data_IF_254914950570
#
_entry.id   IF_254914950570
#
_cell.length_a   1.000
_cell.length_b   1.000
_cell.length_c   1.000
_cell.angle_alpha   90.00
_cell.angle_beta   90.00
_cell.angle_gamma   90.00
#
_symmetry.space_group_name_H-M   'P 1'
#
loop_
_entity.id
_entity.type
_entity.pdbx_description
1 polymer ?
#
# COMPACT_ATOMS: atom_id res chain seq x y z
N UNK A 1 11.33 4.75 -11.90
CA UNK A 1 10.04 4.03 -11.22
C UNK A 1 9.55 2.89 -11.65
N UNK A 2 9.07 2.32 -11.53
CA UNK A 2 8.37 0.98 -12.66
C UNK A 2 6.97 1.47 -11.73
N UNK A 3 5.82 1.86 -12.10
CA UNK A 3 4.57 2.25 -11.87
C UNK A 3 3.99 1.08 -12.09
N UNK A 4 3.40 0.02 -11.04
CA UNK A 4 2.33 -0.96 -11.09
C UNK A 4 1.15 -0.81 -10.87
N UNK A 5 -0.01 -1.34 -11.95
CA UNK A 5 -1.38 -1.16 -11.70
C UNK A 5 -2.02 -2.20 -10.93
N UNK A 6 -2.84 -1.74 -10.10
CA UNK A 6 -3.38 -2.87 -9.35
C UNK A 6 -5.05 -2.91 -9.52
N UNK A 7 -5.57 -3.76 -9.39
CA UNK A 7 -6.99 -3.67 -9.61
C UNK A 7 -7.48 -3.77 -8.09
N UNK A 8 -8.58 -2.50 -8.42
CA UNK A 8 -9.34 -2.14 -6.75
C UNK A 8 -10.31 -3.09 -6.51
N UNK A 9 -10.43 -3.30 -5.45
CA UNK A 9 -11.25 -4.29 -4.82
C UNK A 9 -12.81 -3.82 -4.00
N UNK A 10 -14.23 -3.85 -4.12
CA UNK A 10 -14.77 -3.36 -2.90
C UNK A 10 -14.89 -4.82 -1.85
N UNK A 11 -14.78 -3.91 -0.69
CA UNK A 11 -14.87 -4.34 0.71
C UNK A 11 -16.30 -4.21 1.17
N UNK A 12 -16.63 -3.22 0.50
CA UNK A 12 -18.25 -2.89 0.93
C UNK A 12 -17.92 -1.71 2.17
N UNK A 13 -19.15 -1.00 2.66
CA UNK A 13 -18.92 0.20 3.75
C UNK A 13 -18.78 1.42 2.65
N UNK A 14 -18.34 1.33 1.82
CA UNK A 14 -18.33 2.71 0.88
C UNK A 14 -16.89 2.69 0.78
N UNK A 15 -15.68 1.00 0.64
CA UNK A 15 -14.41 1.11 1.20
C UNK A 15 -13.47 0.22 0.29
N UNK A 16 -12.67 0.47 -0.26
CA UNK A 16 -12.09 -0.33 -1.48
C UNK A 16 -10.55 -0.34 -0.85
N UNK A 17 -9.97 -1.69 -1.36
CA UNK A 17 -8.62 -2.49 -1.23
C UNK A 17 -8.21 -2.67 -2.22
N UNK A 18 -6.68 -2.68 -2.40
CA UNK A 18 -5.67 -3.10 -3.28
C UNK A 18 -5.10 -4.69 -2.47
N UNK A 19 -4.71 -5.36 -2.72
CA UNK A 19 -3.28 -6.33 -2.40
C UNK A 19 -2.14 -5.74 -3.21
N UNK A 20 -0.92 -5.23 -1.82
CA UNK A 20 0.23 -5.35 -2.32
C UNK A 20 1.06 -6.64 -2.19
N UNK A 21 2.01 -7.24 -2.76
CA UNK A 21 2.31 -8.66 -2.42
C UNK A 21 3.58 -8.15 -1.33
N UNK A 22 3.96 -9.25 -0.89
CA UNK A 22 4.60 -9.65 0.26
C UNK A 22 6.01 -8.73 0.71
N UNK A 23 6.49 -8.81 -0.59
CA UNK A 23 8.20 -8.43 -1.03
C UNK A 23 8.08 -7.15 -0.51
N UNK A 24 6.70 -6.47 -1.47
CA UNK A 24 6.73 -5.24 -1.50
C UNK A 24 6.58 -4.68 0.19
N UNK A 25 5.72 -5.27 1.17
CA UNK A 25 5.20 -4.84 2.33
C UNK A 25 6.89 -5.04 3.14
N UNK A 26 7.94 -5.70 2.56
CA UNK A 26 9.26 -6.11 3.81
C UNK A 26 9.71 -5.06 3.16
N UNK A 27 10.08 -4.60 2.14
CA UNK A 27 10.83 -3.39 1.70
C UNK A 27 10.75 -2.24 1.79
N UNK A 28 9.21 -1.85 2.56
CA UNK A 28 8.57 -1.41 3.07
C UNK A 28 8.68 -0.89 4.61
N UNK A 29 9.16 -2.41 5.24
CA UNK A 29 9.37 -2.01 6.92
C UNK A 29 7.48 -2.92 7.80
N UNK A 30 6.74 -2.48 6.61
CA UNK A 30 5.55 -2.99 7.24
C UNK A 30 5.07 -4.30 7.44
N UNK A 31 5.87 -5.66 7.16
CA UNK A 31 5.83 -6.66 7.39
C UNK A 31 7.28 -7.25 7.90
N UNK A 32 7.25 -8.32 8.62
CA UNK A 32 8.57 -8.98 9.76
C UNK A 32 9.03 -9.98 9.03
N UNK A 33 9.79 -10.79 9.46
CA UNK A 33 10.24 -12.08 9.08
C UNK A 33 9.66 -12.86 9.30
N UNK A 34 8.54 -12.78 9.82
CA UNK A 34 7.67 -14.05 10.19
C UNK A 34 6.11 -14.12 9.35
N UNK A 35 6.16 -13.43 8.53
CA UNK A 35 4.88 -12.80 7.49
C UNK A 35 4.08 -11.79 8.20
N UNK A 36 4.15 -11.45 9.41
CA UNK A 36 3.40 -10.76 10.11
C UNK A 36 3.15 -9.40 9.90
N UNK A 37 1.88 -8.37 10.09
CA UNK A 37 2.33 -7.34 9.55
C UNK A 37 2.76 -6.24 10.75
N UNK A 38 3.92 -5.38 10.62
CA UNK A 38 4.53 -4.72 11.35
C UNK A 38 3.19 -3.39 12.43
N UNK A 39 3.16 -3.31 13.35
CA UNK A 39 2.43 -2.24 13.64
C UNK A 39 3.42 -0.69 12.98
N UNK A 40 2.41 -0.30 12.05
CA UNK A 40 3.14 0.52 11.28
C UNK A 40 1.92 1.37 10.23
N UNK A 41 1.94 2.73 9.84
CA UNK A 41 1.35 3.13 9.09
C UNK A 41 1.83 3.47 7.94
N UNK A 42 0.69 3.68 6.95
CA UNK A 42 0.79 3.90 5.50
C UNK A 42 0.39 5.52 5.21
N UNK A 43 1.05 6.23 4.68
CA UNK A 43 0.83 7.38 4.43
C UNK A 43 0.17 7.20 2.84
N UNK A 44 -0.96 8.27 2.56
CA UNK A 44 -1.91 7.74 1.07
C UNK A 44 -1.55 9.30 0.52
N UNK A 45 -1.43 9.71 -0.14
CA UNK A 45 -1.00 10.72 -0.82
C UNK A 45 -1.58 10.98 -2.23
N UNK A 46 -2.60 11.98 -2.56
CA UNK A 46 -2.78 11.84 -4.03
C UNK A 46 -1.90 12.76 -5.02
N UNK A 47 -1.53 11.87 -5.72
CA UNK A 47 -0.65 13.14 -6.90
C UNK A 47 -1.19 14.09 -7.39
N UNK A 48 -0.70 15.18 -7.35
CA UNK A 48 -1.80 16.37 -8.12
C UNK A 48 -1.40 16.66 -9.62
N UNK A 49 -0.36 15.86 -9.85
CA UNK A 49 0.37 16.11 -10.95
C UNK A 49 0.05 15.12 -11.95
N UNK A 50 -0.60 13.68 -10.79
CA UNK A 50 -1.00 12.25 -12.01
C UNK A 50 -2.19 12.02 -11.28
N UNK A 51 -3.24 11.02 -12.24
CA UNK A 51 -4.21 10.18 -11.21
C UNK A 51 -3.84 9.44 -10.38
N UNK A 52 -2.99 9.41 -9.63
CA UNK A 52 -1.95 7.92 -9.11
C UNK A 52 -2.44 8.47 -7.42
N UNK A 53 -2.18 7.75 -7.25
CA UNK A 53 -2.14 7.73 -5.00
C UNK A 53 -0.03 7.02 -5.23
N UNK A 54 0.29 7.82 -4.34
CA UNK A 54 1.46 7.62 -3.71
C UNK A 54 1.28 7.01 -2.40
N UNK A 55 1.94 5.84 -2.04
CA UNK A 55 1.79 4.76 -0.96
C UNK A 55 3.45 4.98 0.08
N UNK A 56 3.07 5.45 1.29
CA UNK A 56 4.67 5.61 2.10
C UNK A 56 4.57 5.40 3.29
N UNK A 57 5.76 4.49 3.39
CA UNK A 57 5.66 4.04 4.92
C UNK A 57 5.58 4.64 6.24
N UNK A 58 5.27 5.14 7.35
CA UNK A 58 5.27 5.91 8.17
C UNK A 58 5.50 5.41 9.65
N UNK A 59 6.67 5.99 10.40
CA UNK A 59 7.33 4.95 11.17
C UNK A 59 7.16 6.27 11.88
#
# INVERSE_FOLDING_TARGET
MAREIRKLRDLGNGSGGITLPKEFLRDLELMDDNDELADAHIIVEKDEDDDGLSLMPFH
#
